data_IF_099182092724
#
_entry.id   IF_099182092724
#
_cell.length_a   1.000
_cell.length_b   1.000
_cell.length_c   1.000
_cell.angle_alpha   90.00
_cell.angle_beta   90.00
_cell.angle_gamma   90.00
#
_symmetry.space_group_name_H-M   'P 1'
#
loop_
_entity.id
_entity.type
_entity.pdbx_description
1 polymer ?
#
# COMPACT_ATOMS: atom_id res chain seq x y z
N UNK A 1 16.83 -3.81 -17.22
CA UNK A 1 15.89 -5.08 -17.09
C UNK A 1 14.20 -4.65 -17.56
N UNK A 2 14.02 -5.84 -17.90
CA UNK A 2 12.86 -5.67 -19.18
C UNK A 2 11.70 -5.21 -18.13
N UNK A 3 10.93 -3.75 -18.83
CA UNK A 3 9.76 -3.82 -18.17
C UNK A 3 8.44 -4.32 -17.93
N UNK A 4 8.02 -4.84 -16.39
CA UNK A 4 6.81 -5.59 -16.50
C UNK A 4 5.79 -4.63 -17.01
N UNK A 5 4.97 -5.47 -17.58
CA UNK A 5 3.65 -4.32 -18.05
C UNK A 5 2.75 -5.26 -16.70
N UNK A 6 2.37 -3.77 -16.30
CA UNK A 6 1.08 -3.72 -14.94
C UNK A 6 0.13 -2.78 -15.21
N UNK A 7 -0.48 -3.13 -17.09
CA UNK A 7 -1.66 -2.17 -17.00
C UNK A 7 -2.83 -3.21 -16.94
N UNK A 8 -4.03 -2.50 -16.45
CA UNK A 8 -5.09 -3.38 -15.62
C UNK A 8 -5.12 -4.73 -16.86
N UNK A 9 -5.92 -5.81 -16.13
CA UNK A 9 -6.66 -6.62 -17.60
C UNK A 9 -7.94 -7.18 -17.09
N UNK A 10 -8.60 -7.61 -17.30
CA UNK A 10 -9.92 -7.90 -17.13
C UNK A 10 -9.87 -9.24 -16.38
N UNK A 11 -11.06 -9.09 -15.21
CA UNK A 11 -11.39 -10.02 -14.29
C UNK A 11 -11.91 -11.36 -14.75
N UNK A 12 -12.26 -11.34 -15.85
CA UNK A 12 -12.76 -12.70 -16.68
C UNK A 12 -11.96 -13.49 -17.44
N UNK A 13 -10.25 -12.99 -17.46
CA UNK A 13 -9.17 -13.41 -17.83
C UNK A 13 -8.08 -14.01 -16.47
N UNK A 14 -8.21 -15.48 -16.42
CA UNK A 14 -7.64 -16.18 -15.35
C UNK A 14 -8.04 -15.76 -13.85
N UNK A 15 -9.80 -15.87 -13.16
CA UNK A 15 -9.63 -15.42 -12.29
C UNK A 15 -9.43 -16.34 -11.11
N UNK A 16 -9.36 -17.38 -11.48
CA UNK A 16 -9.37 -18.14 -10.20
C UNK A 16 -7.51 -18.25 -9.80
N UNK A 17 -6.43 -18.10 -10.40
CA UNK A 17 -5.22 -17.51 -10.01
C UNK A 17 -5.33 -16.11 -9.20
N UNK A 18 -5.47 -15.32 -10.23
CA UNK A 18 -5.45 -13.73 -9.80
C UNK A 18 -6.36 -13.00 -8.64
N UNK A 19 -7.39 -13.55 -8.05
CA UNK A 19 -8.42 -13.25 -7.21
C UNK A 19 -7.82 -14.04 -5.80
N UNK A 20 -7.14 -14.98 -6.16
CA UNK A 20 -6.66 -15.37 -4.22
C UNK A 20 -5.57 -14.70 -4.00
N UNK A 21 -4.77 -14.34 -5.52
CA UNK A 21 -3.58 -13.77 -5.34
C UNK A 21 -3.98 -12.29 -4.54
N UNK A 22 -4.55 -11.56 -5.69
CA UNK A 22 -5.13 -9.79 -5.01
C UNK A 22 -5.54 -10.17 -3.60
N UNK A 23 -6.18 -11.22 -3.38
CA UNK A 23 -6.63 -11.22 -1.34
C UNK A 23 -5.50 -11.17 -0.36
N UNK A 24 -5.04 -12.40 -1.13
CA UNK A 24 -3.59 -12.64 0.01
C UNK A 24 -2.69 -11.33 -0.33
N UNK A 25 -2.11 -10.72 -1.19
CA UNK A 25 -1.40 -9.58 -1.56
C UNK A 25 -1.99 -8.82 -0.57
N UNK A 26 -3.26 -8.53 -0.80
CA UNK A 26 -3.42 -7.14 0.25
C UNK A 26 -4.00 -7.68 1.80
N UNK A 27 -4.19 -8.67 2.02
CA UNK A 27 -4.16 -8.93 3.39
C UNK A 27 -2.68 -9.07 4.13
N UNK A 28 -1.63 -9.70 3.66
CA UNK A 28 -0.15 -9.60 3.98
C UNK A 28 0.50 -7.84 3.52
N UNK A 29 -0.71 -7.22 3.04
CA UNK A 29 -0.07 -5.46 3.21
C UNK A 29 -0.79 -5.12 4.51
N UNK A 30 -2.17 -5.33 4.37
CA UNK A 30 -2.58 -5.06 6.10
C UNK A 30 -2.08 -5.53 7.04
N UNK A 31 -1.64 -6.57 7.29
CA UNK A 31 -0.46 -7.54 8.16
C UNK A 31 0.29 -6.54 8.40
N UNK A 32 1.14 -6.16 7.34
CA UNK A 32 2.70 -5.70 7.43
C UNK A 32 2.52 -4.36 8.49
N UNK A 33 1.60 -3.58 7.81
CA UNK A 33 1.32 -1.74 7.86
C UNK A 33 0.99 -2.39 10.12
N UNK A 34 0.15 -3.52 10.28
CA UNK A 34 -0.29 -3.85 11.97
C UNK A 34 1.41 -3.79 12.45
N UNK A 35 2.24 -4.76 11.82
CA UNK A 35 3.99 -4.83 12.59
C UNK A 35 4.47 -4.03 12.27
N UNK A 36 4.34 -3.16 11.19
CA UNK A 36 4.89 -1.08 11.11
C UNK A 36 4.82 -0.97 12.47
N UNK A 37 3.04 -0.61 12.56
CA UNK A 37 2.90 0.24 13.71
C UNK A 37 2.83 -0.20 14.87
N UNK A 38 3.09 -1.83 15.23
CA UNK A 38 3.10 -2.41 16.54
C UNK A 38 4.73 -1.57 16.74
N UNK A 39 5.73 -1.76 15.49
CA UNK A 39 6.78 -1.32 16.09
C UNK A 39 7.28 0.09 16.59
N UNK A 40 6.70 0.77 16.58
CA UNK A 40 6.49 1.96 17.17
C UNK A 40 8.02 2.90 16.86
N UNK A 41 8.42 2.49 15.80
CA UNK A 41 9.75 2.95 15.34
C UNK A 41 9.89 4.04 13.84
N UNK A 42 8.62 4.21 13.53
CA UNK A 42 7.96 5.40 12.95
C UNK A 42 7.63 4.31 11.65
N UNK A 43 6.45 5.32 10.22
CA UNK A 43 5.77 4.14 9.55
C UNK A 43 6.17 4.99 7.97
N UNK A 44 5.74 4.60 7.36
CA UNK A 44 5.46 4.85 5.99
C UNK A 44 5.08 6.10 5.98
N UNK A 45 4.15 7.43 4.88
CA UNK A 45 3.79 8.88 4.90
C UNK A 45 2.58 8.48 5.38
N UNK A 46 2.20 7.42 4.58
CA UNK A 46 0.51 7.45 5.13
C UNK A 46 -0.08 7.05 5.99
N UNK A 47 0.63 6.06 6.50
CA UNK A 47 0.38 5.22 7.48
C UNK A 47 0.90 6.41 8.86
N UNK A 48 1.47 7.23 9.22
CA UNK A 48 1.53 8.67 9.38
C UNK A 48 0.55 9.37 9.43
N UNK A 49 -0.05 9.30 8.46
CA UNK A 49 -1.54 10.22 8.58
C UNK A 49 -2.71 9.77 9.06
N UNK A 50 -2.70 7.60 8.85
CA UNK A 50 -3.97 6.89 9.39
C UNK A 50 -3.46 7.10 11.06
N UNK A 51 -2.11 7.17 11.31
CA UNK A 51 -2.00 7.32 12.85
C UNK A 51 -2.56 8.84 13.80
N UNK A 52 -2.43 9.51 12.72
CA UNK A 52 -2.57 11.01 13.01
C UNK A 52 -3.78 11.50 13.65
N UNK A 53 -4.55 10.57 12.66
CA UNK A 53 -6.17 10.76 12.75
C UNK A 53 -6.35 9.72 13.89
N UNK A 54 -6.18 8.87 13.85
CA UNK A 54 -6.41 7.94 15.40
C UNK A 54 -6.46 8.64 16.22
N UNK A 55 -5.26 9.10 16.35
CA UNK A 55 -4.70 9.86 17.75
C UNK A 55 -5.90 11.29 17.95
N UNK A 56 -6.33 11.89 16.69
CA UNK A 56 -7.41 13.16 16.96
C UNK A 56 -8.76 12.41 17.49
N UNK A 57 -8.93 11.18 17.05
CA UNK A 57 -10.49 10.71 16.53
C UNK A 57 -10.26 8.96 17.65
N UNK A 58 -11.69 8.96 17.79
CA UNK A 58 -12.14 7.40 18.33
C UNK A 58 -11.74 6.44 17.58
N UNK A 59 -11.42 6.59 16.51
CA UNK A 59 -11.37 5.83 15.04
C UNK A 59 -10.21 4.19 15.09
N UNK A 60 -10.52 3.79 14.94
CA UNK A 60 -9.64 2.31 14.35
C UNK A 60 -8.97 2.62 13.12
N UNK A 61 -7.40 1.92 13.32
CA UNK A 61 -6.52 2.23 12.75
C UNK A 61 -6.60 2.09 11.06
N UNK A 62 -7.70 0.73 10.96
CA UNK A 62 -8.40 0.00 9.36
C UNK A 62 -9.10 1.25 9.30
N UNK A 63 -10.27 1.73 10.29
CA UNK A 63 -11.16 2.78 9.60
C UNK A 63 -10.46 4.00 9.37
N UNK A 64 -9.62 4.52 9.75
CA UNK A 64 -8.65 5.93 9.66
C UNK A 64 -8.35 5.79 8.02
N UNK A 65 -7.40 4.01 7.94
CA UNK A 65 -7.41 4.10 5.99
C UNK A 65 -8.37 4.03 5.51
N UNK A 66 -9.33 3.24 5.46
CA UNK A 66 -10.62 3.46 4.79
C UNK A 66 -10.79 4.95 4.17
N UNK A 67 -11.21 5.47 5.56
CA UNK A 67 -11.60 7.14 5.11
C UNK A 67 -10.84 7.74 4.24
N UNK A 68 -9.47 7.78 4.64
CA UNK A 68 -8.21 8.42 3.82
C UNK A 68 -8.33 7.85 2.27
N UNK A 69 -8.63 6.41 2.26
CA UNK A 69 -8.50 5.83 1.16
C UNK A 69 -10.03 6.06 0.28
N UNK A 70 -11.29 6.57 0.43
CA UNK A 70 -12.07 6.82 0.40
C UNK A 70 -12.32 8.31 -0.34
N UNK A 71 -11.60 9.43 0.93
CA UNK A 71 -11.16 10.20 0.67
C UNK A 71 -9.96 10.67 -0.93
N UNK A 72 -9.06 9.74 -1.14
CA UNK A 72 -8.57 9.80 -2.63
C UNK A 72 -9.34 9.07 -3.36
N UNK A 73 -10.01 8.14 -3.06
CA UNK A 73 -10.79 8.10 -4.59
C UNK A 73 -12.02 9.02 -4.79
N UNK A 74 -12.31 10.05 -3.80
CA UNK A 74 -13.04 11.27 -4.57
C UNK A 74 -12.27 12.13 -4.87
N UNK A 75 -11.06 11.83 -5.07
CA UNK A 75 -10.17 13.04 -5.92
C UNK A 75 -9.71 12.47 -7.39
N UNK A 76 -10.35 11.47 -7.10
CA UNK A 76 -10.01 10.12 -8.86
C UNK A 76 -11.13 10.77 -9.79
N UNK A 77 -12.36 11.82 -9.18
CA UNK A 77 -13.63 11.88 -10.03
C UNK A 77 -12.94 13.36 -10.84
N UNK A 78 -12.21 14.27 -10.28
CA UNK A 78 -11.88 15.04 -10.92
C UNK A 78 -10.57 14.81 -12.25
N UNK A 79 -9.90 13.64 -11.81
CA UNK A 79 -8.43 13.20 -12.76
C UNK A 79 -9.20 12.33 -13.67
N UNK A 80 -10.36 11.60 -13.39
CA UNK A 80 -11.24 10.53 -14.53
C UNK A 80 -10.60 9.77 -14.72
N UNK A 81 -10.33 8.88 -13.25
CA UNK A 81 -9.41 7.67 -13.19
C UNK A 81 -10.64 6.58 -12.46
N UNK A 82 -10.71 5.58 -13.43
CA UNK A 82 -11.66 4.85 -12.76
C UNK A 82 -10.88 3.47 -11.93
N UNK A 83 -11.89 3.82 -11.21
CA UNK A 83 -11.32 2.33 -10.01
C UNK A 83 -12.16 1.46 -10.38
N UNK A 84 -10.98 -0.41 -10.06
CA UNK A 84 -11.35 -1.39 -10.33
C UNK A 84 -11.55 -2.24 -9.52
N UNK A 85 -12.01 -3.12 -9.59
CA UNK A 85 -12.15 -4.03 -8.35
C UNK A 85 -11.34 -4.56 -6.95
N UNK A 86 -9.86 -4.46 -7.94
CA UNK A 86 -8.43 -4.45 -6.90
C UNK A 86 -8.59 -2.96 -6.18
N UNK A 87 -9.47 -2.00 -6.91
CA UNK A 87 -9.20 -0.63 -5.93
C UNK A 87 -10.04 -0.68 -4.68
N UNK A 88 -10.96 -0.96 -4.78
CA UNK A 88 -12.38 -1.50 -4.14
C UNK A 88 -11.83 -2.62 -2.98
N UNK A 89 -11.62 -3.38 -2.99
CA UNK A 89 -10.80 -4.75 -2.16
C UNK A 89 -9.86 -4.31 -1.53
N UNK A 90 -9.12 -3.10 -1.94
CA UNK A 90 -7.29 -2.33 -1.10
C UNK A 90 -8.47 -2.04 -0.37
N UNK A 91 -8.98 -1.38 -0.15
CA UNK A 91 -9.89 -0.19 0.76
C UNK A 91 -10.26 -1.44 1.93
N UNK A 92 -11.38 -1.91 1.47
CA UNK A 92 -11.89 -3.34 2.25
C UNK A 92 -11.14 -4.50 3.18
N UNK A 93 -9.98 -4.72 2.47
CA UNK A 93 -9.22 -5.88 2.83
C UNK A 93 -8.02 -5.24 3.89
N UNK A 94 -7.59 -4.06 3.37
CA UNK A 94 -6.72 -3.58 3.98
C UNK A 94 -6.88 -3.38 5.21
N UNK A 95 -8.01 -2.65 5.46
CA UNK A 95 -8.54 -1.85 6.30
C UNK A 95 -8.79 -2.53 7.92
N UNK A 96 -9.70 -3.73 6.73
CA UNK A 96 -10.16 -4.78 8.52
C UNK A 96 -8.94 -6.09 8.73
N UNK A 97 -7.79 -5.87 7.61
CA UNK A 97 -6.98 -6.56 8.04
C UNK A 97 -5.92 -6.59 9.05
N UNK A 98 -5.69 -4.73 8.86
CA UNK A 98 -5.15 -4.16 9.74
C UNK A 98 -5.35 -4.31 11.12
N UNK A 99 -6.99 -4.01 11.52
CA UNK A 99 -7.49 -3.80 12.62
C UNK A 99 -7.69 -5.07 13.20
N UNK A 100 -7.59 -5.98 12.53
CA UNK A 100 -7.84 -8.04 13.25
C UNK A 100 -6.03 -8.41 13.49
N UNK A 101 -5.27 -7.59 12.75
CA UNK A 101 -3.59 -8.43 13.27
C UNK A 101 -3.80 -7.23 14.63
N UNK A 102 -3.65 -6.15 14.50
CA UNK A 102 -3.62 -5.14 15.61
C UNK A 102 -4.25 -5.51 17.07
N UNK A 103 -5.84 -5.83 16.76
CA UNK A 103 -5.89 -6.67 17.99
C UNK A 103 -5.57 -7.65 18.58
N UNK A 104 -4.57 -8.77 17.80
CA UNK A 104 -3.64 -9.98 18.29
C UNK A 104 -2.18 -9.79 18.59
N UNK A 105 -1.82 -8.22 17.41
CA UNK A 105 -0.50 -8.16 17.78
C UNK A 105 -0.13 -6.76 19.16
N UNK A 106 0.19 -7.20 20.23
CA UNK A 106 0.17 -5.60 21.31
C UNK A 106 1.21 -4.82 20.51
N UNK A 107 1.40 -3.87 21.56
CA UNK A 107 2.66 -2.58 20.85
C UNK A 107 3.27 -3.61 21.71
N UNK A 108 4.57 -3.35 21.11
CA UNK A 108 6.27 -4.02 21.19
C UNK A 108 7.06 -2.31 21.99
N UNK A 109 7.37 -2.70 22.99
CA UNK A 109 8.23 -2.15 24.10
C UNK A 109 10.25 -2.05 24.00
N UNK A 110 10.40 -3.67 23.81
CA UNK A 110 11.57 -4.41 23.48
C UNK A 110 12.10 -3.75 22.60
N UNK A 111 12.97 -3.49 22.34
CA UNK A 111 13.96 -2.82 20.83
C UNK A 111 14.30 -3.90 20.01
N UNK A 112 14.02 -5.24 20.42
CA UNK A 112 14.98 -6.45 19.22
C UNK A 112 13.41 -6.69 18.88
N UNK A 113 12.02 -6.81 19.56
CA UNK A 113 10.79 -7.05 18.96
C UNK A 113 10.96 -5.67 17.83
N UNK A 114 11.20 -4.41 18.59
CA UNK A 114 10.32 -3.49 18.08
C UNK A 114 11.66 -3.38 16.23
N UNK A 115 12.76 -3.70 16.15
CA UNK A 115 13.59 -4.01 15.38
C UNK A 115 12.95 -5.17 14.46
N UNK A 116 12.43 -6.35 14.66
CA UNK A 116 12.04 -7.45 14.41
C UNK A 116 10.53 -7.42 13.30
N UNK A 117 9.82 -6.72 14.12
CA UNK A 117 8.68 -6.10 13.38
C UNK A 117 8.86 -4.86 12.30
N UNK A 118 9.89 -3.72 12.52
CA UNK A 118 10.31 -2.87 11.75
C UNK A 118 10.49 -3.39 10.10
N UNK A 119 11.58 -4.69 10.31
CA UNK A 119 12.44 -5.58 9.46
C UNK A 119 11.65 -6.00 8.71
N UNK A 120 10.86 -6.88 9.55
CA UNK A 120 9.85 -7.71 9.23
C UNK A 120 8.89 -7.06 8.49
N UNK A 121 7.88 -6.23 8.87
CA UNK A 121 7.07 -5.42 8.29
C UNK A 121 7.68 -4.80 6.49
N UNK A 122 8.57 -4.02 7.04
CA UNK A 122 9.27 -3.90 5.32
C UNK A 122 8.86 -4.61 4.73
N UNK A 123 9.77 -5.84 4.86
CA UNK A 123 10.02 -6.74 3.62
C UNK A 123 8.71 -7.41 3.44
N UNK A 124 7.82 -7.79 4.27
CA UNK A 124 6.47 -8.60 3.84
C UNK A 124 5.55 -7.13 3.18
N UNK A 125 5.95 -5.95 2.97
CA UNK A 125 5.19 -5.11 2.63
C UNK A 125 5.35 -4.73 1.39
N UNK A 126 6.81 -4.76 0.90
CA UNK A 126 7.41 -5.09 -0.16
C UNK A 126 6.66 -6.11 -1.11
N UNK A 127 6.70 -7.26 -0.18
CA UNK A 127 6.52 -8.83 -0.86
C UNK A 127 4.67 -8.49 -1.64
N UNK A 128 3.68 -7.97 -0.39
CA UNK A 128 2.78 -7.87 -0.22
C UNK A 128 2.36 -6.94 -1.47
N UNK A 129 2.98 -5.99 -1.74
CA UNK A 129 2.92 -4.07 -2.89
C UNK A 129 2.83 -5.75 -4.33
N UNK A 130 4.35 -6.50 -4.43
CA UNK A 130 4.55 -6.76 -5.38
C UNK A 130 3.12 -8.11 -5.87
N UNK A 131 2.90 -8.54 -5.17
CA UNK A 131 1.62 -9.83 -5.14
C UNK A 131 0.33 -9.31 -5.44
N UNK A 132 0.06 -8.02 -4.96
CA UNK A 132 -1.64 -7.49 -5.20
C UNK A 132 -1.14 -7.09 -6.64
N UNK A 133 -0.22 -5.72 -6.66
CA UNK A 133 -0.36 -5.16 -8.05
C UNK A 133 0.15 -6.19 -9.24
N UNK A 134 1.03 -7.38 -9.12
CA UNK A 134 0.92 -8.44 -9.57
C UNK A 134 -0.23 -9.25 -10.18
N UNK A 135 -1.32 -9.26 -9.50
CA UNK A 135 -2.40 -9.35 -9.87
C UNK A 135 -3.14 -8.69 -11.04
N UNK A 136 -2.52 -7.43 -11.23
CA UNK A 136 -3.46 -6.47 -12.23
C UNK A 136 -4.91 -6.44 -12.40
N UNK A 137 -5.49 -6.25 -11.38
CA UNK A 137 -6.68 -6.12 -10.93
C UNK A 137 -7.37 -4.95 -11.27
N UNK A 138 -6.13 -3.94 -10.98
CA UNK A 138 -6.71 -2.63 -10.56
C UNK A 138 -5.36 -2.12 -9.64
N UNK A 139 -5.32 -0.40 -10.04
CA UNK A 139 -4.33 0.10 -9.04
C UNK A 139 -4.54 0.26 -7.75
N UNK A 140 -4.01 0.39 -6.54
CA UNK A 140 -4.38 0.91 -5.41
C UNK A 140 -4.95 2.11 -5.31
N UNK A 141 -5.71 3.26 -4.60
CA UNK A 141 -6.12 4.24 -4.06
C UNK A 141 -5.05 5.06 -4.77
N UNK A 142 -4.15 5.19 -3.73
CA UNK A 142 -2.43 6.04 -3.75
C UNK A 142 -1.94 6.08 -4.87
N UNK A 143 -1.96 4.90 -5.34
CA UNK A 143 -1.17 4.82 -7.05
C UNK A 143 -2.18 5.55 -7.84
N UNK A 144 -3.29 5.48 -8.11
CA UNK A 144 -3.49 5.48 -9.16
C UNK A 144 -4.06 7.63 -8.54
N UNK A 145 -4.31 7.63 -7.78
CA UNK A 145 -3.96 9.36 -7.36
C UNK A 145 -2.68 9.66 -8.08
N UNK A 146 -1.49 9.00 -7.53
CA UNK A 146 0.00 9.53 -8.44
C UNK A 146 -0.24 9.63 -10.04
N UNK A 147 -0.21 8.20 -10.58
CA UNK A 147 -0.34 8.25 -11.76
C UNK A 147 -1.63 9.47 -12.25
N UNK A 148 -3.08 9.45 -11.96
CA UNK A 148 -3.80 10.22 -12.35
C UNK A 148 -3.53 11.81 -12.43
N UNK A 149 -2.77 12.52 -11.35
CA UNK A 149 -2.10 13.55 -11.16
C UNK A 149 -0.96 13.81 -12.42
N UNK A 150 -0.19 12.72 -12.07
CA UNK A 150 0.72 12.80 -13.60
C UNK A 150 0.33 12.84 -14.81
N UNK A 151 -0.54 11.75 -15.18
CA UNK A 151 -1.04 12.29 -16.43
C UNK A 151 -1.86 13.19 -16.84
N UNK A 152 -2.54 13.96 -15.95
CA UNK A 152 -2.97 15.16 -15.69
C UNK A 152 -2.57 16.30 -15.84
N UNK A 153 -1.31 16.44 -15.18
CA UNK A 153 -0.71 17.81 -15.02
C UNK A 153 0.76 17.64 -16.04
N UNK A 154 0.91 16.48 -16.62
CA UNK A 154 2.04 16.09 -17.82
C UNK A 154 3.69 16.20 -17.22
N UNK A 155 3.47 15.90 -15.74
CA UNK A 155 4.50 16.07 -14.58
C UNK A 155 4.78 14.58 -14.44
N UNK A 156 6.01 14.25 -14.65
CA UNK A 156 6.99 12.67 -14.15
C UNK A 156 5.76 12.27 -12.76
N UNK A 157 5.88 10.72 -13.12
CA UNK A 157 5.41 10.18 -11.97
C UNK A 157 6.32 10.21 -10.57
N UNK A 158 7.44 10.31 -10.98
CA UNK A 158 8.29 10.30 -9.44
C UNK A 158 7.97 11.40 -8.37
N UNK A 159 8.41 12.91 -9.26
CA UNK A 159 8.23 14.06 -8.35
C UNK A 159 6.76 14.32 -7.94
N UNK A 160 5.76 13.76 -8.45
CA UNK A 160 4.55 13.94 -8.54
C UNK A 160 4.19 13.01 -6.86
N UNK A 161 4.57 11.76 -6.76
CA UNK A 161 4.56 11.02 -5.80
C UNK A 161 5.16 11.46 -4.50
N UNK A 162 6.37 11.71 -4.97
CA UNK A 162 7.30 12.65 -3.55
C UNK A 162 6.59 13.85 -3.25
N UNK A 163 5.93 14.61 -4.03
CA UNK A 163 5.02 16.08 -3.70
C UNK A 163 4.07 15.35 -3.18
N UNK A 164 3.24 14.53 -3.26
CA UNK A 164 2.11 13.55 -2.47
C UNK A 164 2.47 12.76 -1.09
N UNK A 165 3.33 12.24 -0.98
CA UNK A 165 3.90 11.50 0.11
C UNK A 165 4.73 12.63 1.26
N UNK A 166 5.23 13.86 0.73
CA UNK A 166 5.91 14.77 1.58
C UNK A 166 4.89 15.26 2.51
N UNK A 167 3.51 15.79 1.24
CA UNK A 167 2.01 16.88 2.06
C UNK A 167 1.70 15.88 2.80
N UNK A 168 1.51 14.62 2.43
CA UNK A 168 0.76 13.19 3.63
C UNK A 168 1.55 13.23 4.60
N UNK A 169 2.88 12.87 4.48
CA UNK A 169 3.62 12.84 5.74
C UNK A 169 3.64 14.12 6.59
N UNK A 170 3.59 15.21 6.25
CA UNK A 170 3.71 16.44 7.19
C UNK A 170 2.30 17.06 7.71
N UNK A 171 1.00 16.44 6.72
CA UNK A 171 -0.12 16.52 7.70
C UNK A 171 -0.53 15.33 8.28
N UNK A 172 0.07 14.26 8.33
CA UNK A 172 0.11 13.51 9.40
C UNK A 172 1.24 13.52 10.42
N UNK A 173 2.21 14.18 10.29
CA UNK A 173 3.00 14.52 11.86
C UNK A 173 2.53 15.29 12.25
N UNK A 174 1.99 16.57 11.43
CA UNK A 174 1.08 17.86 12.56
C UNK A 174 -0.30 17.52 13.63
N UNK A 175 -0.77 16.12 13.00
CA UNK A 175 -1.58 15.45 13.38
C UNK A 175 -1.45 14.20 14.70
N UNK A 176 0.04 14.09 14.68
CA UNK A 176 0.87 13.64 16.01
C UNK A 176 0.84 12.00 15.69
N UNK A 177 0.89 11.82 13.93
CA UNK A 177 1.48 10.51 13.31
C UNK A 177 2.93 10.19 14.00
N UNK A 178 3.66 9.31 13.90
CA UNK A 178 4.93 8.74 14.59
C UNK A 178 5.87 8.66 13.15
N UNK A 179 7.21 9.69 13.06
CA UNK A 179 7.37 9.58 12.33
C UNK A 179 9.01 9.17 13.16
N UNK A 180 9.54 8.53 12.59
CA UNK A 180 11.45 8.13 12.73
C UNK A 180 12.34 7.44 12.31
N UNK A 181 13.28 6.39 12.57
CA UNK A 181 14.12 5.89 11.61
C UNK A 181 13.62 4.77 10.56
N UNK A 182 12.48 4.39 11.31
CA UNK A 182 11.74 3.44 10.43
C UNK A 182 10.87 4.25 9.09
N UNK A 183 10.34 4.95 9.11
CA UNK A 183 9.66 6.10 8.07
C UNK A 183 10.88 6.35 7.28
N UNK A 184 12.06 6.34 7.88
CA UNK A 184 13.35 7.02 6.60
C UNK A 184 13.63 5.34 5.74
N UNK A 185 14.14 4.30 6.88
CA UNK A 185 14.31 3.03 6.33
C UNK A 185 12.88 2.49 4.96
N UNK A 186 11.83 2.58 5.68
CA UNK A 186 10.66 2.22 4.76
C UNK A 186 10.98 2.96 3.57
N UNK A 187 11.26 4.12 2.99
CA UNK A 187 11.08 5.35 2.23
C UNK A 187 12.61 4.71 1.14
N UNK A 188 13.49 4.19 1.42
CA UNK A 188 14.86 3.85 0.39
C UNK A 188 14.57 2.90 0.41
N UNK A 189 14.08 1.17 1.10
CA UNK A 189 13.65 0.07 1.01
C UNK A 189 12.53 0.04 -0.01
N UNK A 190 11.35 0.28 -0.11
CA UNK A 190 10.45 -0.50 -0.35
C UNK A 190 10.71 -0.43 -1.84
N UNK A 191 10.60 0.42 -2.49
CA UNK A 191 10.80 0.59 -4.10
C UNK A 191 11.87 -0.50 -4.27
N UNK A 192 12.63 -0.54 -4.05
CA UNK A 192 14.26 -1.92 -4.71
C UNK A 192 13.37 -3.62 -4.10
N UNK A 193 12.69 -3.35 -2.79
CA UNK A 193 12.37 -4.78 -2.57
C UNK A 193 10.90 -4.69 -3.50
N UNK A 194 9.62 -3.89 -3.78
CA UNK A 194 8.65 -4.29 -4.63
C UNK A 194 9.34 -4.52 -6.14
N UNK A 195 10.45 -3.99 -6.50
CA UNK A 195 11.11 -4.59 -7.95
C UNK A 195 11.61 -5.73 -7.74
N UNK A 196 12.32 -5.78 -6.84
CA UNK A 196 12.77 -7.33 -6.63
C UNK A 196 11.81 -8.14 -6.70
N UNK A 197 10.88 -7.96 -5.88
CA UNK A 197 9.84 -8.95 -5.78
C UNK A 197 8.66 -9.20 -6.76
N UNK A 198 8.43 -8.45 -7.45
CA UNK A 198 7.31 -7.85 -8.69
C UNK A 198 7.68 -9.29 -9.65
N UNK A 199 8.88 -9.09 -10.38
CA UNK A 199 9.05 -9.86 -11.60
C UNK A 199 8.94 -11.84 -11.24
N UNK A 200 8.39 -11.78 -9.80
CA UNK A 200 8.37 -13.30 -9.14
C UNK A 200 7.27 -13.55 -8.90
N UNK A 201 6.13 -12.55 -9.34
CA UNK A 201 4.98 -12.92 -8.77
C UNK A 201 3.99 -12.33 -9.69
N UNK A 202 4.56 -11.21 -10.65
CA UNK A 202 3.70 -10.89 -11.61
C UNK A 202 3.19 -11.77 -12.60
N UNK A 203 1.28 -12.05 -12.36
CA UNK A 203 0.68 -12.64 -13.59
C UNK A 203 1.27 -12.37 -15.09
N UNK A 204 1.64 -13.57 -15.74
CA UNK A 204 1.87 -13.26 -17.28
C UNK A 204 0.68 -14.02 -17.86
N UNK A 205 0.05 -13.66 -18.73
CA UNK A 205 -0.11 -14.43 -19.92
C UNK A 205 0.22 -15.52 -20.40
N UNK A 206 -0.35 -16.80 -20.30
CA UNK A 206 0.16 -17.72 -20.68
C UNK A 206 0.84 -17.60 -22.36
N UNK A 207 1.36 -17.60 -23.20
CA UNK A 207 2.19 -17.57 -24.25
C UNK A 207 0.88 -18.61 -25.07
N UNK A 208 0.18 -18.36 -26.30
CA UNK A 208 -0.45 -19.37 -26.86
C UNK A 208 0.24 -20.11 -28.16
N UNK A 209 1.45 -19.55 -27.38
CA UNK A 209 2.25 -19.84 -29.15
C UNK A 209 3.53 -20.86 -28.14
N UNK A 210 3.42 -21.11 -26.87
CA UNK A 210 4.60 -21.93 -26.11
C UNK A 210 4.36 -22.73 -25.96
N UNK A 211 3.43 -23.79 -26.78
CA UNK A 211 3.37 -24.92 -26.82
C UNK A 211 3.98 -25.91 -28.35
#
# INVERSE_FOLDING_TARGET
MASVDLAPVSLSVDPVRRFPQLLGGLALYGTSMAMLTRARLGLDPWDVLHEGLTKRTDLSFGTAVAIASVAVLLLWLPLRQRPGIGTVLNVVVISFTVDLVRAVLPPQHDLAWQITLLTGGIVLNGLATAVYVGARLGPGPRDGLMTGLATRTGWPVGPVRTGIELAVLATGWLLGGTVGVGTVLYAVTIGPLAQTFLPLVVWRRADPDAA
#
